data_IF_571943347802
#
_entry.id   IF_571943347802
#
_cell.length_a   1.000
_cell.length_b   1.000
_cell.length_c   1.000
_cell.angle_alpha   90.00
_cell.angle_beta   90.00
_cell.angle_gamma   90.00
#
_symmetry.space_group_name_H-M   'P 1'
#
loop_
_entity.id
_entity.type
_entity.pdbx_description
1 polymer ?
#
# COMPACT_ATOMS: atom_id res chain seq x y z
N UNK A 1 -17.95 -24.41 21.61
CA UNK A 1 -17.95 -22.97 20.93
C UNK A 1 -18.24 -22.31 19.58
N UNK A 2 -18.46 -21.13 19.02
CA UNK A 2 -18.82 -20.72 18.33
C UNK A 2 -17.62 -19.95 17.53
N UNK A 3 -16.92 -20.13 16.02
CA UNK A 3 -16.28 -19.46 15.96
C UNK A 3 -16.38 -17.98 15.63
N UNK A 4 -15.78 -17.23 15.97
CA UNK A 4 -15.76 -15.89 15.79
C UNK A 4 -15.61 -15.46 13.93
N UNK A 5 -16.93 -14.96 13.19
CA UNK A 5 -16.52 -14.27 12.35
C UNK A 5 -14.94 -13.74 12.00
N UNK A 6 -14.30 -13.68 11.09
CA UNK A 6 -13.24 -13.32 10.62
C UNK A 6 -13.49 -11.78 10.76
N UNK A 7 -12.88 -10.86 11.60
CA UNK A 7 -12.82 -9.48 11.57
C UNK A 7 -11.72 -9.10 10.40
N UNK A 8 -11.93 -7.97 8.85
CA UNK A 8 -11.64 -7.46 8.11
C UNK A 8 -10.63 -6.09 8.89
N UNK A 9 -9.61 -5.80 8.91
CA UNK A 9 -8.53 -4.90 9.27
C UNK A 9 -8.88 -3.17 8.60
N UNK A 10 -9.81 -2.43 8.86
CA UNK A 10 -9.37 -1.03 8.52
C UNK A 10 -8.06 -0.68 8.25
N UNK A 11 -7.98 -0.21 6.57
CA UNK A 11 -6.87 0.89 6.05
C UNK A 11 -6.75 1.82 7.18
N UNK A 12 -6.21 2.76 7.58
CA UNK A 12 -6.00 4.22 7.71
C UNK A 12 -5.34 4.97 6.79
N UNK A 13 -5.17 5.99 6.45
CA UNK A 13 -4.15 6.58 5.70
C UNK A 13 -4.08 8.12 6.52
N UNK A 14 -3.05 9.05 6.20
CA UNK A 14 -2.59 10.16 6.93
C UNK A 14 -2.83 10.84 6.26
N UNK A 15 -3.93 11.80 5.61
CA UNK A 15 -3.66 12.77 4.61
C UNK A 15 -2.76 13.82 4.58
N UNK A 16 -1.84 14.42 5.27
CA UNK A 16 -0.59 15.08 5.70
C UNK A 16 0.32 14.27 4.76
N UNK A 17 0.21 13.18 4.78
CA UNK A 17 1.95 12.53 4.29
C UNK A 17 2.07 12.47 2.89
N UNK A 18 3.17 13.47 2.16
CA UNK A 18 3.58 13.39 1.08
C UNK A 18 3.12 12.46 0.17
N UNK A 19 3.10 11.14 0.16
CA UNK A 19 2.76 10.10 -0.40
C UNK A 19 1.19 9.73 -0.36
N UNK A 20 0.36 10.09 0.56
CA UNK A 20 -1.08 9.88 0.53
C UNK A 20 -1.12 11.56 -0.78
N UNK A 21 -0.64 12.58 -0.29
CA UNK A 21 -1.31 13.76 -1.49
C UNK A 21 -0.89 13.57 -3.01
N UNK A 22 0.43 12.63 -3.09
CA UNK A 22 0.90 12.25 -4.28
C UNK A 22 -0.61 11.23 -4.83
N UNK A 23 -0.90 10.63 -4.26
CA UNK A 23 -1.95 9.70 -4.51
C UNK A 23 -3.28 10.10 -4.77
N UNK A 24 -3.42 10.80 -4.37
CA UNK A 24 -4.86 12.08 -4.21
C UNK A 24 -5.07 12.88 -5.47
N UNK A 25 -3.53 13.11 -5.99
CA UNK A 25 -3.23 13.48 -7.63
C UNK A 25 -2.92 13.18 -8.52
N UNK A 26 -2.57 11.67 -8.34
CA UNK A 26 -2.66 10.52 -9.30
C UNK A 26 -4.02 10.95 -10.30
N UNK A 27 -4.17 11.32 -11.50
CA UNK A 27 -4.65 10.82 -12.20
C UNK A 27 -4.76 9.34 -13.59
N UNK A 28 -3.38 8.74 -13.30
CA UNK A 28 -3.26 7.74 -13.86
C UNK A 28 -3.41 6.22 -13.04
N UNK A 29 -4.94 6.18 -13.46
CA UNK A 29 -5.49 4.83 -12.68
C UNK A 29 -4.26 3.69 -12.41
N UNK A 30 -3.20 3.27 -12.81
CA UNK A 30 -2.44 2.50 -13.18
C UNK A 30 -1.11 2.59 -11.99
N UNK A 31 -0.79 3.66 -11.96
CA UNK A 31 -0.16 4.37 -11.29
C UNK A 31 -0.53 4.73 -9.37
N UNK A 32 -2.16 4.97 -9.99
CA UNK A 32 -2.56 5.05 -8.35
C UNK A 32 -2.79 3.43 -7.88
N UNK A 33 -3.47 2.73 -8.93
CA UNK A 33 -3.65 1.31 -7.70
C UNK A 33 -1.74 0.54 -7.33
N UNK A 34 -0.90 0.90 -8.58
CA UNK A 34 0.46 0.67 -7.47
C UNK A 34 0.62 1.17 -6.57
N UNK A 35 0.46 2.56 -6.16
CA UNK A 35 1.00 3.39 -4.81
C UNK A 35 0.12 2.77 -4.19
N UNK A 36 -1.49 2.73 -4.22
CA UNK A 36 -2.54 2.05 -3.09
C UNK A 36 -1.43 0.63 -2.72
N UNK A 37 -1.22 -0.28 -3.72
CA UNK A 37 -0.48 -1.23 -3.14
C UNK A 37 0.59 -1.49 -2.28
N UNK A 38 1.39 -0.34 -2.98
CA UNK A 38 2.62 -0.42 -1.90
C UNK A 38 2.12 0.36 -0.16
N UNK A 39 1.46 1.32 -0.43
CA UNK A 39 0.84 1.94 1.04
C UNK A 39 0.08 0.90 1.97
N UNK A 40 -0.77 -0.06 1.12
CA UNK A 40 -1.53 -1.90 1.80
C UNK A 40 -0.64 -2.68 2.27
N UNK A 41 0.49 -2.69 1.37
CA UNK A 41 1.24 -3.61 1.66
C UNK A 41 2.42 -3.49 2.82
N UNK A 42 2.51 -1.92 2.99
CA UNK A 42 3.53 -1.57 3.99
C UNK A 42 2.64 -1.89 5.46
N UNK A 43 1.51 -1.39 5.22
CA UNK A 43 0.05 -1.05 6.76
C UNK A 43 0.57 -2.88 7.06
N UNK A 44 -0.01 -3.26 6.27
CA UNK A 44 0.19 -4.74 6.69
C UNK A 44 1.49 -5.71 7.45
N UNK A 45 2.89 -5.00 6.50
CA UNK A 45 4.01 -5.14 7.30
C UNK A 45 4.32 -4.36 8.49
N UNK A 46 4.01 -3.33 8.79
CA UNK A 46 3.65 -2.55 9.57
C UNK A 46 2.87 -2.75 11.30
N UNK A 47 1.56 -3.65 10.78
CA UNK A 47 0.49 -4.16 11.87
C UNK A 47 1.06 -5.82 12.37
N UNK A 48 2.52 -6.12 11.74
CA UNK A 48 3.30 -7.68 11.82
C UNK A 48 2.78 -8.84 10.62
N UNK A 49 1.67 -8.25 9.51
CA UNK A 49 1.38 -9.37 8.53
C UNK A 49 2.52 -9.44 7.82
N UNK A 50 2.54 -10.90 7.42
CA UNK A 50 3.17 -11.12 6.22
C UNK A 50 2.68 -11.02 5.00
N UNK A 51 3.21 -10.38 3.38
CA UNK A 51 3.06 -10.50 2.50
C UNK A 51 2.58 -12.04 1.29
N UNK A 52 1.62 -11.96 0.86
CA UNK A 52 1.18 -12.90 0.24
C UNK A 52 2.39 -13.16 -1.00
N UNK A 53 2.80 -11.61 -1.61
CA UNK A 53 3.67 -11.68 -2.79
C UNK A 53 4.60 -10.66 -1.96
N UNK A 54 5.86 -11.35 -1.80
CA UNK A 54 7.03 -10.19 -1.29
C UNK A 54 7.22 -9.78 -2.67
N UNK A 55 7.71 -10.21 -3.62
CA UNK A 55 9.03 -9.92 -4.85
C UNK A 55 7.83 -8.90 -6.03
N UNK A 56 6.98 -8.92 -5.81
CA UNK A 56 5.80 -7.89 -6.37
C UNK A 56 5.70 -6.60 -5.76
N UNK A 57 5.58 -7.22 -4.20
CA UNK A 57 5.96 -5.58 -3.61
C UNK A 57 6.84 -4.93 -3.40
N UNK A 58 8.52 -5.67 -3.73
CA UNK A 58 9.85 -5.16 -4.10
C UNK A 58 9.52 -4.57 -5.02
N UNK A 59 9.02 -5.19 -6.58
CA UNK A 59 9.13 -4.60 -7.75
C UNK A 59 8.41 -3.16 -7.84
N UNK A 60 7.27 -2.65 -7.20
CA UNK A 60 6.40 -1.71 -6.96
C UNK A 60 6.98 -0.88 -6.55
N UNK A 61 7.53 -1.24 -5.41
CA UNK A 61 8.18 -0.18 -4.43
C UNK A 61 9.78 0.55 -4.94
N UNK A 62 10.25 -0.57 -5.80
CA UNK A 62 11.80 0.04 -6.69
C UNK A 62 11.01 0.82 -8.35
N UNK A 63 10.44 -0.05 -8.54
CA UNK A 63 9.38 1.31 -9.46
C UNK A 63 9.20 2.63 -9.33
N UNK A 64 8.52 2.60 -7.96
CA UNK A 64 8.36 4.08 -7.31
C UNK A 64 8.94 4.97 -6.99
N UNK A 65 10.65 4.03 -6.64
CA UNK A 65 11.65 4.54 -6.17
C UNK A 65 12.37 5.84 -7.45
N UNK A 66 12.46 5.03 -8.68
CA UNK A 66 13.35 5.61 -9.71
C UNK A 66 12.25 6.51 -10.01
N UNK A 67 10.66 6.69 -10.12
CA UNK A 67 10.21 7.46 -10.90
C UNK A 67 10.28 8.71 -9.35
N UNK A 68 10.73 8.62 -8.14
CA UNK A 68 10.76 9.58 -7.43
C UNK A 68 12.28 10.56 -7.21
N UNK A 69 13.25 9.67 -8.02
CA UNK A 69 14.63 10.27 -8.65
C UNK A 69 14.68 10.72 -9.67
N UNK A 70 14.17 10.82 -10.32
CA UNK A 70 13.74 11.64 -11.67
C UNK A 70 13.25 12.71 -11.23
#
# INVERSE_FOLDING_TARGET
GQALPESKPILELNPEHPLVKKLDNEADEDRFASLTQVLFDQAALAAGDTLEDPASFVTRLNKLLLELSD
#
